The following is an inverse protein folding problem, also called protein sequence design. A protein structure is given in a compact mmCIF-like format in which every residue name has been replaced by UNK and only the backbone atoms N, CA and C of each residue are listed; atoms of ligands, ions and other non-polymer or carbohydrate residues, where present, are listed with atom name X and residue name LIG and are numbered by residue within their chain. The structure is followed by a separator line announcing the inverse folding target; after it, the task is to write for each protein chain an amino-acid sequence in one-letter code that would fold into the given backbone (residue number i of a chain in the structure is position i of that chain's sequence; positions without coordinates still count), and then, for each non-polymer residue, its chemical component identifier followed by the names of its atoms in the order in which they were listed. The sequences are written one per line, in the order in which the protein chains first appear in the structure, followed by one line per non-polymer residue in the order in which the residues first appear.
data_IF_214742426156
#
_entry.id   IF_214742426156
#
_cell.length_a   1.000
_cell.length_b   1.000
_cell.length_c   1.000
_cell.angle_alpha   90.00
_cell.angle_beta   90.00
_cell.angle_gamma   90.00
#
_symmetry.space_group_name_H-M   'P 1'
#
loop_
_entity.id
_entity.type
_entity.pdbx_description
1 polymer ?
#
# COMPACT_ATOMS: atom_id res chain seq x y z
N UNK A 1 2.66 11.86 -19.69
CA UNK A 1 1.62 11.02 -18.24
C UNK A 1 0.87 9.89 -18.70
N UNK A 2 1.59 8.91 -18.37
CA UNK A 2 0.71 7.29 -18.97
C UNK A 2 -0.72 7.31 -17.67
N UNK A 3 -1.44 7.12 -17.81
CA UNK A 3 -2.52 6.39 -16.96
C UNK A 3 -2.13 5.52 -16.25
N UNK A 4 -1.87 4.69 -16.83
CA UNK A 4 -1.80 3.26 -16.15
C UNK A 4 -0.72 3.61 -14.93
N UNK A 5 0.01 4.34 -15.26
CA UNK A 5 0.91 4.68 -13.87
C UNK A 5 -0.08 5.13 -12.32
N UNK A 6 -0.98 5.87 -12.62
CA UNK A 6 -1.94 6.31 -12.00
C UNK A 6 -3.00 5.45 -11.62
N UNK A 7 -3.40 5.00 -12.50
CA UNK A 7 -4.17 3.77 -12.49
C UNK A 7 -3.68 2.94 -11.58
N UNK A 8 -2.69 2.18 -11.95
CA UNK A 8 -1.68 1.20 -11.16
C UNK A 8 -1.35 1.45 -9.59
N UNK A 9 -1.02 2.68 -9.39
CA UNK A 9 -0.86 2.95 -7.97
C UNK A 9 -2.15 3.26 -7.12
N UNK A 10 -3.42 3.39 -7.68
CA UNK A 10 -4.72 3.45 -7.43
C UNK A 10 -5.43 2.29 -6.80
N UNK A 11 -4.84 1.17 -7.78
CA UNK A 11 -5.08 -0.09 -7.71
C UNK A 11 -4.33 -0.83 -6.58
N UNK A 12 -3.33 -0.51 -6.57
CA UNK A 12 -1.86 -0.73 -5.18
C UNK A 12 -2.49 -0.54 -4.23
N UNK A 13 -3.11 0.56 -3.85
CA UNK A 13 -3.75 1.74 -2.80
C UNK A 13 -4.62 0.48 -2.53
N UNK A 14 -5.72 0.50 -2.97
CA UNK A 14 -7.14 -0.38 -2.57
C UNK A 14 -6.52 -1.48 -2.92
N UNK A 15 -5.97 -2.50 -3.45
CA UNK A 15 -5.60 -3.64 -2.58
C UNK A 15 -4.86 -3.72 -1.14
N UNK A 16 -4.46 -2.45 -1.24
CA UNK A 16 -3.64 -2.39 0.40
C UNK A 16 -4.79 -2.72 1.38
N UNK A 17 -5.33 -1.55 1.17
CA UNK A 17 -6.48 -1.45 2.28
C UNK A 17 -7.65 -2.38 2.13
N UNK A 18 -7.94 -2.91 1.22
CA UNK A 18 -9.16 -4.28 1.35
C UNK A 18 -8.27 -5.33 1.99
N UNK A 19 -7.32 -5.93 1.55
CA UNK A 19 -6.42 -7.18 2.46
C UNK A 19 -6.07 -6.80 3.68
N UNK A 20 -6.34 -5.56 4.17
CA UNK A 20 -5.92 -4.96 5.61
C UNK A 20 -6.79 -5.55 6.48
N UNK A 21 -7.53 -5.69 5.75
CA UNK A 21 -8.95 -7.31 6.79
C UNK A 21 -8.44 -8.97 6.26
N UNK A 22 -8.38 -9.20 6.96
CA UNK A 22 -8.12 -10.75 6.68
C UNK A 22 -9.29 -11.60 7.18
N UNK A 23 -10.47 -11.03 6.69
CA UNK A 23 -11.54 -12.07 6.62
C UNK A 23 -11.17 -13.63 6.48
N UNK A 24 -10.42 -13.99 5.78
CA UNK A 24 -9.90 -15.02 5.63
C UNK A 24 -9.35 -16.01 6.82
N UNK A 25 -8.86 -15.17 7.77
CA UNK A 25 -8.67 -15.75 9.00
C UNK A 25 -9.73 -15.29 10.17
N UNK A 26 -10.78 -15.53 10.09
CA UNK A 26 -11.67 -15.43 10.86
C UNK A 26 -12.21 -16.04 11.42
N UNK A 27 -12.03 -17.33 11.26
CA UNK A 27 -12.12 -18.87 12.23
C UNK A 27 -10.68 -19.82 12.25
N UNK A 28 -9.80 -19.09 12.12
CA UNK A 28 -8.05 -19.97 12.40
C UNK A 28 -7.34 -20.09 13.57
N UNK A 29 -7.61 -20.69 14.57
CA UNK A 29 -6.92 -20.35 16.00
C UNK A 29 -5.66 -20.38 16.09
N UNK A 30 -5.33 -21.47 14.72
CA UNK A 30 -3.69 -21.51 14.85
C UNK A 30 -2.75 -20.44 15.67
N UNK A 31 -1.89 -20.77 16.51
CA UNK A 31 -0.45 -19.81 17.28
C UNK A 31 0.38 -20.24 16.51
N UNK A 32 1.22 -19.30 16.42
CA UNK A 32 2.52 -19.24 16.11
C UNK A 32 3.51 -18.30 17.00
N UNK A 33 4.56 -18.83 17.50
CA UNK A 33 5.20 -18.34 18.38
C UNK A 33 4.53 -17.29 19.54
N UNK A 34 3.56 -18.14 19.99
CA UNK A 34 2.33 -17.36 21.19
C UNK A 34 1.10 -16.42 21.16
N UNK A 35 1.44 -15.79 19.50
CA UNK A 35 0.34 -15.19 19.00
C UNK A 35 -0.31 -15.76 17.64
N UNK A 36 -1.96 -15.75 17.82
CA UNK A 36 -2.42 -16.01 16.89
C UNK A 36 -1.70 -15.48 15.26
N UNK A 37 -1.97 -16.70 14.23
CA UNK A 37 -1.97 -16.46 12.97
C UNK A 37 -2.61 -14.64 12.52
N UNK A 38 -3.70 -14.79 12.69
CA UNK A 38 -3.87 -13.64 12.12
C UNK A 38 -3.53 -11.85 12.93
N UNK A 39 -2.56 -11.98 13.92
CA UNK A 39 -1.97 -10.95 14.32
C UNK A 39 -1.01 -10.68 13.32
N UNK A 40 -0.39 -12.00 13.20
CA UNK A 40 1.18 -12.02 12.55
C UNK A 40 0.70 -11.50 10.77
N UNK A 41 -0.45 -11.49 10.50
CA UNK A 41 -1.27 -11.12 9.05
C UNK A 41 -1.01 -9.17 9.15
N UNK A 42 -1.55 -9.14 10.62
CA UNK A 42 -1.10 -7.70 10.07
C UNK A 42 0.24 -7.08 10.55
N UNK A 43 1.07 -7.78 11.02
CA UNK A 43 2.51 -7.69 11.72
C UNK A 43 3.20 -8.14 9.73
N UNK A 44 2.73 -8.71 9.02
CA UNK A 44 3.45 -8.96 7.57
C UNK A 44 2.52 -7.67 6.78
N UNK A 45 1.31 -7.08 7.46
CA UNK A 45 1.31 -6.41 6.39
C UNK A 45 1.66 -4.95 6.67
N UNK A 46 1.49 -4.71 7.52
CA UNK A 46 2.61 -3.86 8.34
C UNK A 46 3.56 -3.31 7.48
N UNK A 47 4.87 -4.59 7.16
CA UNK A 47 5.46 -4.49 6.37
C UNK A 47 5.82 -4.31 4.90
N UNK A 48 4.75 -4.88 4.28
CA UNK A 48 4.12 -4.86 3.31
C UNK A 48 4.14 -3.27 2.61
N UNK A 49 3.22 -2.91 3.85
CA UNK A 49 2.74 -1.89 2.97
C UNK A 49 3.70 -0.38 3.16
N UNK A 50 4.52 -0.46 4.47
CA UNK A 50 5.85 0.26 4.77
C UNK A 50 6.76 0.42 3.39
N UNK A 51 7.02 -1.18 2.66
CA UNK A 51 8.01 -0.93 1.40
C UNK A 51 7.15 -0.49 -0.10
N UNK A 52 5.88 -0.38 0.19
CA UNK A 52 4.98 -0.41 -1.02
C UNK A 52 5.03 1.38 -0.95
N UNK A 53 4.79 1.57 0.48
CA UNK A 53 4.54 3.19 0.80
C UNK A 53 6.06 4.03 0.21
N UNK A 54 7.37 3.28 0.84
CA UNK A 54 8.97 3.09 0.36
C UNK A 54 9.05 3.27 -1.37
N UNK A 55 8.30 2.36 -1.77
CA UNK A 55 8.86 2.24 -3.28
C UNK A 55 7.94 3.32 -4.08
N UNK A 56 6.71 3.93 -3.33
CA UNK A 56 6.17 4.79 -3.78
C UNK A 56 6.80 6.57 -3.75
N UNK A 57 7.27 6.38 -2.81
CA UNK A 57 7.99 7.69 -2.91
C UNK A 57 9.39 7.73 -2.82
N UNK A 58 9.98 6.54 -3.92
CA UNK A 58 11.10 6.27 -4.82
C UNK A 58 10.69 6.82 -5.89
N UNK A 59 9.17 5.66 -6.67
CA UNK A 59 9.42 6.12 -7.47
C UNK A 59 7.82 7.01 -8.25
N UNK A 60 7.50 7.46 -7.49
CA UNK A 60 6.18 8.20 -7.60
C UNK A 60 5.87 9.39 -7.28
N UNK A 61 7.06 10.38 -6.22
CA UNK A 61 7.25 11.31 -5.69
C UNK A 61 7.40 12.39 -6.99
N UNK A 62 6.48 13.11 -6.83
CA UNK A 62 6.15 13.80 -8.14
C UNK A 62 4.89 13.84 -8.94
N UNK A 63 3.70 12.56 -8.62
CA UNK A 63 3.12 11.79 -9.68
C UNK A 63 1.77 13.35 -8.87
N UNK A 64 1.49 14.26 -10.04
CA UNK A 64 0.54 15.59 -9.71
C UNK A 64 1.03 16.46 -9.16
N UNK A 65 1.96 16.44 -9.18
CA UNK A 65 2.85 17.72 -9.39
C UNK A 65 3.19 18.24 -10.85
N UNK A 66 2.03 18.64 -11.00
CA UNK A 66 2.47 19.71 -12.26
C UNK A 66 3.28 21.41 -11.54
N UNK A 67 4.40 21.28 -11.91
CA UNK A 67 5.01 22.61 -11.68
C UNK A 67 4.67 23.18 -12.66
N UNK A 68 3.74 24.48 -12.24
CA UNK A 68 3.00 25.50 -12.78
C UNK A 68 4.12 26.12 -13.40
N UNK A 69 4.85 25.91 -14.29
CA UNK A 69 5.89 26.83 -15.04
C UNK A 69 4.98 27.50 -16.36
N UNK A 70 4.58 28.69 -15.43
CA UNK A 70 3.85 29.31 -16.50
C UNK A 70 3.38 30.77 -15.38
N UNK A 71 3.77 31.83 -15.58
CA UNK A 71 4.05 32.72 -15.99
C UNK A 71 4.78 34.16 -15.40
N UNK A 72 6.19 34.17 -15.03
CA UNK A 72 6.65 35.23 -14.87
C UNK A 72 6.85 36.43 -16.64
N UNK A 73 5.85 37.66 -16.15
CA UNK A 73 5.95 38.65 -16.83
C UNK A 73 7.42 39.52 -16.82
#
# INVERSE_FOLDING_TARGET
MSRIELVGWGIVGVGLAAFSVPWFLWGNETVVAGLPVWLWWHVGWMMLTAVVFWVFTKRAWGIGIEADVGDVP
#
